data_IF_775440278234
#
_entry.id   IF_775440278234
#
_cell.length_a   1.000
_cell.length_b   1.000
_cell.length_c   1.000
_cell.angle_alpha   90.00
_cell.angle_beta   90.00
_cell.angle_gamma   90.00
#
_symmetry.space_group_name_H-M   'P 1'
#
loop_
_entity.id
_entity.type
_entity.pdbx_description
1 polymer ?
#
# COMPACT_ATOMS: atom_id res chain seq x y z
N UNK A 1 -11.13 2.37 8.58
CA UNK A 1 -11.26 4.14 8.93
C UNK A 1 -10.79 4.65 10.12
N UNK A 2 -10.58 4.12 11.39
CA UNK A 2 -10.66 4.80 12.50
C UNK A 2 -9.08 4.82 12.73
N UNK A 3 -8.58 3.85 12.42
CA UNK A 3 -7.12 3.99 12.74
C UNK A 3 -5.85 5.08 11.72
N UNK A 4 -6.21 5.00 10.86
CA UNK A 4 -5.74 5.88 9.71
C UNK A 4 -5.95 7.04 9.79
N UNK A 5 -6.90 7.21 10.38
CA UNK A 5 -7.37 9.00 10.98
C UNK A 5 -7.39 9.55 11.92
N UNK A 6 -6.85 8.30 13.48
CA UNK A 6 -6.44 8.69 14.23
C UNK A 6 -4.36 8.82 14.54
N UNK A 7 -3.63 8.61 13.01
CA UNK A 7 -2.28 8.52 13.79
C UNK A 7 -1.89 7.10 14.33
N UNK A 8 -2.79 6.30 14.39
CA UNK A 8 -2.34 4.83 15.07
C UNK A 8 -2.33 4.18 14.13
N UNK A 9 -0.66 3.52 14.17
CA UNK A 9 0.04 2.49 13.26
C UNK A 9 -0.46 1.09 13.57
N UNK A 10 -1.17 1.07 12.59
CA UNK A 10 -1.66 -0.82 12.05
C UNK A 10 -0.85 -1.47 12.45
N UNK A 11 0.23 -1.48 11.80
CA UNK A 11 1.46 -2.63 12.08
C UNK A 11 1.71 -2.67 13.78
N UNK A 12 1.73 -1.59 14.28
CA UNK A 12 1.96 -1.65 15.77
C UNK A 12 0.88 -2.34 16.72
N UNK A 13 -0.37 -1.68 16.41
CA UNK A 13 -1.47 -2.37 16.71
C UNK A 13 -1.26 -3.40 16.52
N UNK A 14 -1.31 -4.15 15.74
CA UNK A 14 -1.11 -5.65 15.08
C UNK A 14 -0.16 -6.54 15.84
N UNK A 15 1.17 -5.55 16.16
CA UNK A 15 1.97 -6.44 16.82
C UNK A 15 1.65 -6.39 17.99
N UNK A 16 1.48 -5.59 18.74
CA UNK A 16 0.90 -5.38 20.40
C UNK A 16 -0.24 -6.53 21.00
N UNK A 17 -1.17 -6.90 19.69
CA UNK A 17 -2.44 -7.85 19.88
C UNK A 17 -1.46 -9.40 19.72
N UNK A 18 -0.73 -9.94 18.56
CA UNK A 18 -0.04 -10.50 18.01
C UNK A 18 0.77 -10.85 19.28
N UNK A 19 1.77 -10.36 19.95
CA UNK A 19 2.63 -10.48 20.90
C UNK A 19 2.10 -10.50 22.52
N UNK A 20 1.10 -9.95 22.36
CA UNK A 20 0.76 -9.75 23.79
C UNK A 20 1.08 -8.76 24.15
N UNK A 21 1.45 -7.74 24.15
CA UNK A 21 2.44 -6.57 24.70
C UNK A 21 1.52 -5.12 24.33
N UNK A 22 1.89 -4.51 25.52
CA UNK A 22 1.38 -2.98 25.43
C UNK A 22 1.98 -2.31 23.73
N UNK A 23 1.16 -1.22 23.39
CA UNK A 23 1.99 -0.41 22.26
C UNK A 23 3.13 -0.29 22.08
N UNK A 24 3.80 0.66 23.25
CA UNK A 24 5.17 1.19 23.70
C UNK A 24 5.94 -0.43 24.01
N UNK A 25 5.88 -1.33 24.10
CA UNK A 25 6.60 -2.80 24.21
C UNK A 25 6.90 -2.90 22.98
N UNK A 26 5.89 -2.42 21.50
CA UNK A 26 6.44 -3.09 20.54
C UNK A 26 7.63 -2.66 20.01
N UNK A 27 8.73 -3.38 19.38
CA UNK A 27 10.22 -3.10 18.43
C UNK A 27 9.57 -3.19 17.18
N UNK A 28 10.66 -2.21 16.87
CA UNK A 28 10.96 -2.80 15.38
C UNK A 28 10.65 -4.08 14.36
N UNK A 29 11.01 -4.74 15.36
CA UNK A 29 11.36 -6.37 14.26
C UNK A 29 9.90 -7.25 14.35
N UNK A 30 8.77 -6.98 15.63
CA UNK A 30 8.16 -7.07 15.91
C UNK A 30 6.89 -6.32 14.86
N UNK A 31 7.26 -5.24 14.87
CA UNK A 31 6.35 -4.18 14.38
C UNK A 31 6.52 -5.12 12.63
N UNK A 32 7.46 -5.16 11.93
CA UNK A 32 7.89 -5.89 10.76
C UNK A 32 7.48 -7.07 10.86
N UNK A 33 7.15 -7.82 11.45
CA UNK A 33 6.48 -9.36 11.38
C UNK A 33 5.25 -8.74 11.13
N UNK A 34 4.25 -7.75 12.04
CA UNK A 34 3.03 -7.66 12.17
C UNK A 34 2.87 -6.53 10.75
N UNK A 35 3.70 -6.06 10.09
CA UNK A 35 3.58 -5.86 8.64
C UNK A 35 3.59 -6.92 7.88
N UNK A 36 3.90 -7.69 7.64
CA UNK A 36 4.32 -9.36 7.08
C UNK A 36 2.69 -9.79 6.90
N UNK A 37 2.22 -9.84 8.42
CA UNK A 37 1.19 -10.59 8.96
C UNK A 37 -0.13 -9.74 8.44
N UNK A 38 -0.14 -9.08 8.58
CA UNK A 38 -1.30 -7.84 7.94
C UNK A 38 -1.24 -7.81 6.17
N UNK A 39 -0.05 -7.84 5.82
CA UNK A 39 -0.41 -8.13 3.89
C UNK A 39 -0.20 -9.38 3.51
N UNK A 40 -0.02 -10.40 4.41
CA UNK A 40 -0.11 -11.64 4.23
C UNK A 40 -1.83 -12.34 4.26
N UNK A 41 -2.50 -11.75 5.32
CA UNK A 41 -4.34 -12.06 5.55
C UNK A 41 -4.59 -11.18 3.92
N UNK A 42 -4.79 -10.04 4.10
CA UNK A 42 -4.92 -8.88 2.87
C UNK A 42 -4.74 -9.75 1.68
N UNK A 43 -3.41 -10.28 1.57
CA UNK A 43 -3.47 -11.36 0.29
C UNK A 43 -4.08 -12.82 0.17
N UNK A 44 -4.94 -13.06 1.04
CA UNK A 44 -5.23 -14.00 1.48
C UNK A 44 -4.37 -15.15 2.13
N UNK A 45 -3.32 -14.82 2.85
CA UNK A 45 -2.56 -15.86 3.88
C UNK A 45 -3.57 -16.91 4.42
N UNK A 46 -3.09 -18.14 4.05
CA UNK A 46 -4.14 -19.26 4.89
C UNK A 46 -3.03 -19.21 6.24
N UNK A 47 -4.18 -20.15 7.08
CA UNK A 47 -3.87 -20.01 8.36
C UNK A 47 -2.65 -21.06 8.61
N UNK A 48 -2.09 -21.96 7.82
CA UNK A 48 -1.28 -22.74 7.61
C UNK A 48 0.19 -21.62 7.28
N UNK A 49 -0.39 -20.50 6.28
CA UNK A 49 1.00 -19.65 6.06
C UNK A 49 1.53 -18.93 7.05
N UNK A 50 0.25 -18.44 7.80
CA UNK A 50 0.53 -17.66 9.03
C UNK A 50 0.76 -18.42 10.29
N UNK A 51 0.91 -19.73 10.63
CA UNK A 51 1.61 -20.13 11.60
C UNK A 51 2.72 -21.00 11.22
N UNK A 52 3.24 -20.98 9.64
CA UNK A 52 4.88 -21.41 9.80
C UNK A 52 5.49 -20.18 9.99
N UNK A 53 4.68 -18.98 9.25
CA UNK A 53 5.28 -17.58 9.74
C UNK A 53 5.87 -17.27 11.03
N UNK A 54 5.06 -17.54 11.94
CA UNK A 54 4.66 -16.90 13.22
C UNK A 54 5.55 -18.33 14.06
N UNK A 55 5.81 -19.25 13.80
CA UNK A 55 6.65 -20.30 14.37
C UNK A 55 5.18 -21.05 15.81
N UNK A 56 4.00 -20.98 15.36
CA UNK A 56 2.59 -21.19 16.37
C UNK A 56 1.74 -22.42 15.46
N UNK A 57 1.33 -22.63 16.81
CA UNK A 57 0.24 -24.02 16.39
C UNK A 57 -0.99 -23.78 14.81
N UNK A 58 -1.65 -24.09 14.26
CA UNK A 58 -2.20 -23.41 13.41
C UNK A 58 -3.95 -23.51 13.51
N UNK A 59 -4.46 -23.77 15.14
CA UNK A 59 -5.41 -23.53 15.61
C UNK A 59 -5.60 -22.21 15.84
N UNK A 60 -4.31 -21.59 16.69
CA UNK A 60 -3.91 -20.29 16.94
C UNK A 60 -3.63 -19.49 16.01
N UNK A 61 -3.43 -19.48 15.00
CA UNK A 61 -3.19 -18.86 13.46
C UNK A 61 -4.44 -19.22 13.36
N UNK A 62 -5.48 -19.38 13.21
CA UNK A 62 -6.88 -19.91 12.53
C UNK A 62 -7.74 -18.79 13.69
N UNK A 63 -7.64 -18.71 15.57
CA UNK A 63 -8.01 -17.73 16.03
C UNK A 63 -7.78 -16.53 15.58
N UNK A 64 -6.74 -16.20 15.32
CA UNK A 64 -6.06 -15.12 15.30
C UNK A 64 -6.34 -14.17 13.72
N UNK A 65 -6.77 -15.32 12.86
CA UNK A 65 -7.45 -14.60 11.44
C UNK A 65 -8.72 -14.00 11.84
N UNK A 66 -9.56 -14.97 12.69
CA UNK A 66 -10.56 -14.65 13.01
C UNK A 66 -10.74 -13.36 13.61
N UNK A 67 -10.39 -13.59 14.36
CA UNK A 67 -9.80 -11.50 15.44
C UNK A 67 -10.21 -10.71 14.71
N UNK A 68 -8.55 -10.91 13.27
CA UNK A 68 -8.20 -9.54 12.19
C UNK A 68 -9.33 -9.41 11.54
N UNK A 69 -10.16 -10.51 11.22
CA UNK A 69 -11.70 -10.26 10.29
C UNK A 69 -12.45 -9.87 11.08
N UNK A 70 -12.86 -10.17 12.67
CA UNK A 70 -14.01 -9.33 13.42
C UNK A 70 -14.00 -7.52 13.35
N UNK A 71 -12.26 -7.34 13.82
CA UNK A 71 -11.82 -6.25 13.76
C UNK A 71 -11.96 -5.87 12.86
N UNK A 72 -11.85 -5.71 11.25
CA UNK A 72 -11.40 -5.21 10.28
C UNK A 72 -12.73 -5.88 9.49
N UNK A 73 -14.01 -5.81 9.74
CA UNK A 73 -15.11 -6.47 8.58
C UNK A 73 -14.86 -5.84 7.27
N UNK A 74 -14.64 -4.78 7.02
CA UNK A 74 -14.14 -3.46 5.91
C UNK A 74 -13.40 -4.95 4.73
N UNK A 75 -12.66 -5.31 5.28
CA UNK A 75 -11.27 -6.19 4.75
C UNK A 75 -11.34 -7.00 4.01
N UNK A 76 -12.59 -7.85 5.04
CA UNK A 76 -13.30 -9.54 4.82
C UNK A 76 -14.64 -8.97 3.84
N UNK A 77 -15.16 -8.15 3.89
CA UNK A 77 -16.43 -7.74 2.44
C UNK A 77 -15.63 -7.27 1.60
N UNK A 78 -14.74 -6.82 1.15
CA UNK A 78 -14.01 -6.11 0.42
C UNK A 78 -13.14 -7.43 -0.44
N UNK A 79 -12.53 -8.68 0.06
CA UNK A 79 -11.92 -9.54 -0.38
C UNK A 79 -13.27 -10.51 -0.94
N UNK A 80 -14.32 -10.58 -0.02
CA UNK A 80 -15.43 -11.57 -0.76
C UNK A 80 -16.23 -11.11 -1.24
N UNK A 81 -16.48 -9.69 -1.60
CA UNK A 81 -17.09 -8.87 -2.90
C UNK A 81 -16.55 -9.16 -3.99
N UNK A 82 -15.54 -8.84 -3.86
CA UNK A 82 -14.34 -8.82 -5.01
C UNK A 82 -14.35 -10.41 -5.79
N UNK A 83 -13.83 -11.16 -4.78
CA UNK A 83 -13.91 -12.48 -5.63
C UNK A 83 -15.21 -13.27 -6.15
N UNK A 84 -16.57 -12.72 -5.73
CA UNK A 84 -17.94 -13.11 -5.80
C UNK A 84 -17.81 -12.47 -7.11
N UNK A 85 -17.55 -11.08 -7.59
CA UNK A 85 -17.56 -10.33 -8.36
C UNK A 85 -16.52 -10.78 -10.06
N UNK A 86 -15.04 -11.34 -9.16
CA UNK A 86 -14.01 -12.11 -10.32
C UNK A 86 -14.55 -13.14 -10.92
N UNK A 87 -15.34 -13.94 -10.15
CA UNK A 87 -15.70 -15.39 -10.86
C UNK A 87 -16.67 -14.95 -11.56
N UNK A 88 -17.64 -13.80 -11.56
CA UNK A 88 -19.03 -14.16 -12.00
C UNK A 88 -18.63 -12.87 -13.55
N UNK A 89 -17.90 -12.10 -13.70
CA UNK A 89 -17.60 -11.29 -14.74
C UNK A 89 -15.75 -11.61 -15.58
N UNK A 90 -15.22 -12.41 -14.59
CA UNK A 90 -13.59 -12.89 -15.45
C UNK A 90 -12.42 -11.54 -15.23
N UNK A 91 -13.29 -10.62 -14.66
CA UNK A 91 -12.06 -9.46 -14.22
C UNK A 91 -12.38 -9.16 -13.07
N UNK A 92 -11.02 -7.84 -12.85
CA UNK A 92 -11.36 -6.75 -11.76
C UNK A 92 -10.94 -5.61 -12.10
N UNK A 93 -11.52 -4.94 -12.01
CA UNK A 93 -11.26 -3.16 -11.97
C UNK A 93 -10.38 -2.19 -11.00
N UNK A 94 -9.46 -1.46 -11.24
CA UNK A 94 -8.68 -0.42 -10.71
C UNK A 94 -10.08 0.73 -10.15
N UNK A 95 -9.85 1.39 -9.05
CA UNK A 95 -10.79 2.79 -9.06
C UNK A 95 -11.06 3.67 -10.50
N UNK A 96 -10.14 3.97 -11.29
CA UNK A 96 -10.12 4.64 -12.58
C UNK A 96 -10.58 3.71 -13.96
N UNK A 97 -10.86 2.73 -13.82
CA UNK A 97 -11.74 1.27 -14.64
C UNK A 97 -10.53 0.91 -15.56
N UNK A 98 -9.14 0.44 -15.18
CA UNK A 98 -8.16 -0.38 -15.50
C UNK A 98 -8.69 -1.62 -15.27
N UNK A 99 -8.85 -2.91 -16.30
CA UNK A 99 -8.99 -3.98 -15.89
C UNK A 99 -7.90 -5.07 -16.30
N UNK A 100 -7.99 -5.73 -15.07
CA UNK A 100 -7.13 -6.74 -14.88
C UNK A 100 -8.02 -8.46 -15.12
N UNK A 101 -8.06 -8.94 -16.65
CA UNK A 101 -8.67 -10.07 -17.07
C UNK A 101 -8.05 -11.17 -16.33
N UNK A 102 -8.84 -12.83 -15.69
CA UNK A 102 -8.49 -13.38 -14.51
C UNK A 102 -8.88 -14.91 -15.44
N UNK A 103 -8.09 -15.16 -16.71
CA UNK A 103 -8.60 -16.64 -17.17
C UNK A 103 -9.03 -17.81 -16.28
N UNK A 104 -7.92 -17.76 -14.92
CA UNK A 104 -7.57 -18.76 -14.52
C UNK A 104 -9.15 -19.04 -13.34
N UNK A 105 -9.59 -18.07 -13.17
CA UNK A 105 -10.83 -17.33 -11.87
C UNK A 105 -11.76 -18.80 -11.61
N UNK A 106 -12.20 -19.48 -13.10
CA UNK A 106 -12.61 -20.39 -12.59
C UNK A 106 -12.46 -21.79 -12.84
N UNK A 107 -11.22 -21.46 -12.94
CA UNK A 107 -10.45 -22.67 -13.10
C UNK A 107 -10.56 -24.56 -12.51
N UNK A 108 -10.70 -25.36 -12.88
CA UNK A 108 -10.77 -26.55 -12.29
C UNK A 108 -9.93 -26.90 -11.36
N UNK A 109 -8.46 -26.69 -11.80
CA UNK A 109 -7.33 -26.59 -10.79
C UNK A 109 -7.40 -25.69 -9.68
N UNK A 110 -7.41 -26.37 -8.51
CA UNK A 110 -7.61 -25.70 -7.25
C UNK A 110 -6.32 -24.80 -6.87
N UNK A 111 -4.93 -24.72 -7.34
CA UNK A 111 -4.07 -23.82 -7.36
C UNK A 111 -4.15 -22.97 -8.41
N UNK A 112 -4.08 -22.93 -9.51
CA UNK A 112 -4.92 -21.60 -10.53
C UNK A 112 -5.90 -21.30 -10.29
N UNK A 113 -7.13 -21.68 -9.56
CA UNK A 113 -8.21 -20.46 -8.75
C UNK A 113 -7.61 -20.08 -7.77
N UNK A 114 -6.47 -20.64 -7.04
CA UNK A 114 -6.84 -19.58 -5.78
C UNK A 114 -5.30 -18.92 -6.20
N UNK A 115 -4.50 -19.25 -7.08
CA UNK A 115 -4.29 -18.19 -7.65
C UNK A 115 -4.66 -16.70 -8.24
N UNK A 116 -5.39 -16.86 -9.00
CA UNK A 116 -6.32 -15.81 -9.54
C UNK A 116 -7.22 -15.33 -8.47
N UNK A 117 -7.93 -15.80 -7.54
CA UNK A 117 -8.39 -15.07 -6.45
C UNK A 117 -7.36 -14.60 -5.69
N UNK A 118 -6.23 -14.98 -5.45
CA UNK A 118 -5.13 -13.70 -4.36
C UNK A 118 -5.02 -12.42 -5.60
N UNK A 119 -4.49 -12.75 -6.67
CA UNK A 119 -4.80 -11.89 -8.12
C UNK A 119 -6.05 -10.88 -8.02
N UNK A 120 -7.21 -11.37 -7.49
CA UNK A 120 -8.12 -10.69 -8.08
C UNK A 120 -8.46 -9.74 -6.97
N UNK A 121 -7.85 -9.83 -5.68
CA UNK A 121 -7.85 -8.90 -4.34
C UNK A 121 -6.69 -8.04 -4.49
N UNK A 122 -5.95 -8.61 -5.09
CA UNK A 122 -4.29 -7.30 -5.01
C UNK A 122 -4.98 -6.71 -5.97
N UNK A 123 -5.09 -7.08 -6.96
CA UNK A 123 -4.73 -5.61 -8.66
C UNK A 123 -5.77 -4.66 -8.19
N UNK A 124 -7.07 -4.37 -8.08
CA UNK A 124 -7.51 -3.35 -7.96
C UNK A 124 -6.94 -2.53 -6.88
N UNK A 125 -6.12 -2.66 -5.72
CA UNK A 125 -5.40 -2.01 -4.93
C UNK A 125 -4.00 -1.43 -5.42
N UNK A 126 -3.41 -2.51 -5.78
CA UNK A 126 -1.82 -2.40 -6.89
C UNK A 126 -2.29 -1.48 -7.89
N UNK A 127 -3.24 -1.60 -8.80
CA UNK A 127 -3.53 -0.99 -9.47
C UNK A 127 -3.50 0.25 -9.53
N UNK A 128 -4.60 0.34 -8.42
CA UNK A 128 -4.97 1.72 -8.58
C UNK A 128 -3.88 2.42 -8.25
N UNK A 129 -3.12 2.38 -6.83
CA UNK A 129 -1.91 2.91 -6.74
C UNK A 129 -1.29 3.03 -8.14
N UNK A 130 -0.73 2.29 -9.28
CA UNK A 130 0.03 2.46 -10.17
C UNK A 130 -1.05 3.23 -11.11
N UNK A 131 -1.96 3.78 -10.94
CA UNK A 131 -2.82 4.73 -11.67
C UNK A 131 -2.97 5.99 -11.42
N UNK A 132 -2.52 5.86 -9.44
CA UNK A 132 -2.23 7.65 -8.97
C UNK A 132 -1.30 7.71 -9.30
N UNK A 133 -0.17 7.07 -9.48
CA UNK A 133 1.21 7.69 -9.29
C UNK A 133 1.73 8.28 -11.03
N UNK A 134 1.03 7.67 -12.16
CA UNK A 134 0.93 7.88 -13.45
C UNK A 134 -0.02 9.36 -13.47
N UNK A 135 -1.02 9.62 -12.75
CA UNK A 135 -1.50 10.79 -12.83
C UNK A 135 -0.87 11.85 -12.35
N UNK A 136 -0.10 11.59 -11.07
CA UNK A 136 0.56 12.38 -10.26
C UNK A 136 1.65 12.65 -11.00
N UNK A 137 2.54 11.72 -12.14
CA UNK A 137 3.49 12.16 -13.61
C UNK A 137 2.73 12.80 -14.51
N UNK A 138 1.84 12.57 -14.81
CA UNK A 138 1.49 13.88 -15.67
C UNK A 138 1.15 15.20 -15.31
N UNK A 139 0.54 15.36 -14.36
CA UNK A 139 0.30 16.63 -13.48
C UNK A 139 1.78 17.46 -12.89
N UNK A 140 2.64 16.50 -12.13
CA UNK A 140 3.97 17.11 -11.95
C UNK A 140 4.84 17.62 -13.38
N UNK A 141 4.86 16.95 -14.51
CA UNK A 141 5.07 17.32 -15.58
C UNK A 141 5.07 18.43 -16.07
N UNK A 142 3.50 18.52 -16.12
CA UNK A 142 2.77 19.59 -17.48
C UNK A 142 3.29 21.35 -15.97
N UNK A 143 3.38 20.92 -14.38
CA UNK A 143 3.58 22.00 -13.35
C UNK A 143 4.50 22.69 -13.53
N UNK A 144 5.98 21.09 -13.67
CA UNK A 144 7.53 21.34 -14.00
C UNK A 144 8.34 22.27 -15.65
N UNK A 145 7.20 21.96 -16.48
CA UNK A 145 7.19 22.32 -17.47
C UNK A 145 7.20 24.10 -17.55
N UNK A 146 6.12 24.40 -16.89
CA UNK A 146 5.75 26.08 -16.78
C UNK A 146 6.47 26.67 -15.58
N UNK A 147 6.84 26.18 -14.77
CA UNK A 147 6.99 26.47 -13.48
C UNK A 147 8.79 26.41 -13.20
N UNK A 148 8.92 25.24 -13.65
CA UNK A 148 10.91 25.05 -12.92
C UNK A 148 11.09 24.10 -14.10
N UNK A 149 11.69 24.61 -15.17
CA UNK A 149 12.01 23.71 -16.53
C UNK A 149 13.52 23.44 -16.19
N UNK A 150 14.04 23.51 -15.29
CA UNK A 150 15.40 23.36 -14.78
C UNK A 150 15.29 22.04 -13.79
N UNK A 151 14.25 21.90 -13.69
CA UNK A 151 13.73 20.87 -12.92
C UNK A 151 13.38 19.70 -13.64
N UNK A 152 13.62 18.24 -13.01
CA UNK A 152 13.15 16.99 -14.20
C UNK A 152 13.05 15.89 -13.36
N UNK A 153 11.76 15.33 -13.61
CA UNK A 153 11.13 14.26 -12.90
C UNK A 153 12.48 12.96 -13.80
N UNK A 154 13.53 11.99 -13.34
CA UNK A 154 14.02 11.44 -13.91
C UNK A 154 13.84 9.52 -13.91
N UNK A 155 12.90 9.46 -12.94
CA UNK A 155 13.17 8.08 -12.33
C UNK A 155 11.26 8.16 -11.48
N UNK A 156 10.96 7.03 -11.51
CA UNK A 156 10.06 6.57 -10.64
C UNK A 156 9.98 5.01 -10.66
N UNK A 157 10.20 5.07 -9.02
CA UNK A 157 10.44 4.05 -8.44
C UNK A 157 9.47 3.04 -7.03
N UNK A 158 8.56 1.84 -7.52
CA UNK A 158 7.40 1.73 -6.83
C UNK A 158 6.42 3.08 -6.62
N UNK A 159 6.45 3.64 -5.52
CA UNK A 159 5.38 4.62 -5.24
C UNK A 159 6.00 6.31 -5.17
N UNK A 160 7.45 5.92 -5.47
CA UNK A 160 8.66 7.02 -5.54
C UNK A 160 8.37 8.05 -7.09
N UNK A 161 8.88 9.09 -7.04
CA UNK A 161 8.95 9.98 -7.94
C UNK A 161 10.31 10.64 -7.48
N UNK A 162 11.43 10.99 -8.50
CA UNK A 162 12.88 11.49 -8.75
C UNK A 162 12.58 12.21 -9.36
N UNK A 163 13.04 12.98 -8.73
CA UNK A 163 13.69 14.52 -9.22
C UNK A 163 14.83 15.19 -8.99
N UNK A 164 15.36 15.75 -10.31
CA UNK A 164 16.80 15.88 -10.40
C UNK A 164 16.94 17.65 -10.44
N UNK A 165 17.38 18.60 -10.32
CA UNK A 165 18.00 20.27 -10.12
C UNK A 165 18.55 20.45 -8.98
N UNK A 166 18.68 22.00 -9.40
CA UNK A 166 18.87 23.21 -8.31
C UNK A 166 18.61 22.52 -6.90
N UNK A 167 19.22 22.38 -6.00
CA UNK A 167 19.08 22.24 -4.30
C UNK A 167 18.16 22.83 -3.70
N UNK A 168 17.92 24.45 -4.14
CA UNK A 168 17.48 25.58 -3.78
C UNK A 168 15.98 25.39 -4.57
N UNK A 169 15.71 25.18 -5.56
CA UNK A 169 14.77 25.25 -6.48
C UNK A 169 14.01 23.96 -5.87
N UNK A 170 14.34 22.39 -5.68
CA UNK A 170 14.09 21.08 -4.99
C UNK A 170 13.24 21.75 -3.55
N UNK A 171 14.24 23.09 -3.02
CA UNK A 171 13.95 22.79 -1.54
C UNK A 171 12.62 23.83 -1.45
N UNK A 172 12.50 24.73 -2.54
CA UNK A 172 11.29 25.88 -2.76
C UNK A 172 10.06 24.99 -3.18
N UNK A 173 10.12 24.26 -4.07
CA UNK A 173 9.22 23.79 -4.63
C UNK A 173 8.62 22.04 -4.16
N UNK A 174 9.64 21.54 -3.31
CA UNK A 174 9.05 20.04 -2.48
C UNK A 174 7.57 19.99 -1.88
N UNK A 175 7.08 21.43 -1.03
CA UNK A 175 6.00 21.36 -0.65
C UNK A 175 4.87 21.13 -1.37
N UNK A 176 5.17 22.13 -2.90
CA UNK A 176 3.98 22.30 -3.39
C UNK A 176 3.90 21.21 -4.28
N UNK A 177 4.94 20.25 -4.78
CA UNK A 177 5.03 18.30 -5.72
C UNK A 177 3.91 17.79 -4.58
N UNK A 178 4.26 17.47 -3.31
CA UNK A 178 3.99 16.46 -2.38
C UNK A 178 2.39 16.73 -2.20
N UNK A 179 2.02 18.22 -2.24
CA UNK A 179 0.60 18.61 -2.21
C UNK A 179 -0.12 18.45 -3.14
N UNK A 180 0.57 18.61 -4.32
CA UNK A 180 -0.19 17.47 -5.76
C UNK A 180 -0.39 16.26 -6.09
N UNK A 181 0.88 15.51 -5.63
CA UNK A 181 0.06 13.97 -5.38
C UNK A 181 -0.61 13.76 -4.41
N UNK A 182 -0.62 14.40 -2.89
CA UNK A 182 -1.46 14.44 -1.97
C UNK A 182 -3.20 14.32 -2.82
N UNK A 183 -3.21 15.53 -3.45
CA UNK A 183 -4.47 15.95 -4.09
C UNK A 183 -5.06 15.49 -5.76
N UNK A 184 -3.81 14.12 -6.16
CA UNK A 184 -3.93 14.21 -7.37
C UNK A 184 -5.17 13.10 -7.63
N UNK A 185 -5.87 12.89 -6.42
CA UNK A 185 -7.03 11.96 -6.86
C UNK A 185 -8.34 11.95 -5.81
N UNK A 186 -9.91 12.29 -5.35
CA UNK A 186 -10.46 12.76 -4.11
C UNK A 186 -10.39 10.04 -3.90
N UNK A 187 -9.80 10.48 -2.80
CA UNK A 187 -10.04 9.23 -2.22
C UNK A 187 -10.84 9.15 -0.49
N UNK A 188 -11.47 8.27 -0.18
CA UNK A 188 -11.97 8.01 1.08
C UNK A 188 -10.94 7.96 2.47
N UNK A 189 -10.05 8.18 2.26
CA UNK A 189 -8.82 8.20 3.03
C UNK A 189 -7.56 9.12 2.65
N UNK A 190 -6.77 9.80 3.40
CA UNK A 190 -5.93 10.49 2.76
C UNK A 190 -5.12 10.06 1.81
N UNK A 191 -4.09 10.53 0.64
CA UNK A 191 -2.98 10.67 0.58
C UNK A 191 -2.33 11.42 0.92
N UNK A 192 -1.24 10.87 1.77
CA UNK A 192 -0.19 11.34 1.79
C UNK A 192 1.43 10.98 1.17
N UNK A 193 2.03 12.27 0.62
CA UNK A 193 3.29 11.96 0.26
C UNK A 193 4.21 12.53 1.11
N UNK A 194 5.92 12.23 1.23
CA UNK A 194 7.10 12.53 1.90
C UNK A 194 7.92 13.30 0.92
N UNK A 195 8.52 14.36 1.07
CA UNK A 195 10.06 13.99 0.24
C UNK A 195 11.11 13.89 1.03
N UNK A 196 12.14 13.94 0.83
CA UNK A 196 13.21 13.72 1.08
C UNK A 196 14.32 14.53 0.15
N UNK A 197 15.36 14.87 0.32
CA UNK A 197 16.50 15.74 -0.50
C UNK A 197 17.58 14.83 -0.12
N UNK A 198 18.68 14.85 -1.00
CA UNK A 198 20.06 14.39 -1.16
C UNK A 198 20.77 14.26 -1.97
N UNK A 199 22.25 14.59 -2.02
CA UNK A 199 22.93 14.73 -3.07
C UNK A 199 22.85 13.38 -4.47
N UNK A 200 22.51 12.16 -4.03
CA UNK A 200 22.16 10.98 -4.55
C UNK A 200 20.96 10.68 -4.08
N UNK A 201 20.66 9.60 -4.85
CA UNK A 201 18.81 9.16 -4.68
C UNK A 201 19.30 7.94 -2.98
N UNK A 202 19.93 7.39 -2.92
CA UNK A 202 19.85 6.90 -1.22
C UNK A 202 19.98 7.66 -0.44
N UNK A 203 20.55 9.05 -0.15
CA UNK A 203 20.86 9.70 0.54
C UNK A 203 19.46 10.64 0.68
N UNK A 204 18.58 10.98 -0.09
CA UNK A 204 17.26 11.51 -0.30
C UNK A 204 16.08 10.37 0.81
N UNK A 205 16.90 9.05 1.20
CA UNK A 205 15.87 8.24 1.45
C UNK A 205 16.36 8.56 2.88
N UNK A 206 17.06 9.59 3.52
CA UNK A 206 17.89 9.99 5.13
C UNK A 206 16.69 10.28 5.63
N UNK A 207 15.51 10.37 6.37
CA UNK A 207 14.54 11.15 6.63
C UNK A 207 14.79 12.56 8.27
N UNK A 208 16.56 12.81 8.32
CA UNK A 208 16.59 13.44 8.92
C UNK A 208 17.01 15.02 8.59
N UNK A 209 16.30 14.60 7.29
CA UNK A 209 16.03 16.33 6.24
C UNK A 209 14.84 16.84 6.02
N UNK A 210 13.78 15.56 6.23
CA UNK A 210 12.29 15.90 6.04
C UNK A 210 11.95 17.08 5.45
N UNK A 211 11.50 17.28 4.20
CA UNK A 211 11.14 19.20 3.94
C UNK A 211 9.84 19.05 4.09
N UNK A 212 9.17 17.86 4.43
CA UNK A 212 7.55 18.19 5.32
C UNK A 212 7.31 18.44 6.78
N UNK A 213 6.84 19.49 7.07
CA UNK A 213 6.57 19.99 8.31
C UNK A 213 4.76 19.24 8.38
#
# INVERSE_FOLDING_TARGET
RRSSDLGLDIHQATAAEVFGLALEQVDGEQRRAAKAINFGLIYGMSAFGLARQLGIPRQEAQAYIERFFERYPGVKRFMDSTREQAHRIGYVETLLGRRLYLPNINSRNANLRQYAERTAINAPLQGTAADLIKLAMIDLYAFLAERAPELRMIMQVHDELVFEGPEARLRALAPEITARMCRIFELRVPLLAEAGLGAYWDAAHDLSGSLTN
#
